data_IF_357226438400
#
_entry.id   IF_357226438400
#
_cell.length_a   1.000
_cell.length_b   1.000
_cell.length_c   1.000
_cell.angle_alpha   90.00
_cell.angle_beta   90.00
_cell.angle_gamma   90.00
#
_symmetry.space_group_name_H-M   'P 1'
#
loop_
_entity.id
_entity.type
_entity.pdbx_description
1 polymer ?
#
# COMPACT_ATOMS: atom_id res chain seq x y z
N UNK A 1 3.05 -2.52 -8.25
CA UNK A 1 2.44 -3.31 -8.93
C UNK A 1 3.56 -4.38 -9.64
N UNK A 2 5.40 -4.07 -9.55
CA UNK A 2 5.67 -5.06 -10.25
C UNK A 2 6.31 -5.87 -8.70
N UNK A 3 6.24 -5.08 -7.65
CA UNK A 3 6.68 -5.73 -7.00
C UNK A 3 5.45 -6.88 -5.80
N UNK A 4 4.69 -7.17 -6.05
CA UNK A 4 3.24 -7.95 -6.38
C UNK A 4 3.91 -9.27 -6.73
N UNK A 5 4.03 -9.39 -7.82
CA UNK A 5 4.57 -10.56 -8.69
C UNK A 5 5.69 -11.69 -7.81
N UNK A 6 6.24 -11.16 -6.94
CA UNK A 6 7.22 -12.21 -5.97
C UNK A 6 6.59 -12.33 -4.26
N UNK A 7 5.26 -12.23 -4.57
CA UNK A 7 3.93 -12.03 -3.25
C UNK A 7 2.82 -12.53 -3.55
N UNK A 8 2.91 -13.89 -3.15
CA UNK A 8 1.43 -14.91 -3.87
C UNK A 8 0.17 -14.52 -3.38
N UNK A 9 -0.06 -13.50 -2.61
CA UNK A 9 -1.10 -12.64 -1.86
C UNK A 9 -1.02 -11.54 -2.58
N UNK A 10 -0.03 -11.09 -3.20
CA UNK A 10 -0.49 -9.39 -3.75
C UNK A 10 -0.60 -9.74 -4.95
N UNK A 11 -1.69 -8.24 -5.04
CA UNK A 11 -2.27 -8.21 -7.02
C UNK A 11 -1.50 -6.50 -7.27
N UNK A 12 -1.33 -6.87 -8.26
CA UNK A 12 -0.56 -5.63 -9.02
C UNK A 12 -1.21 -5.18 -9.07
N UNK A 13 -2.55 -5.40 -9.84
CA UNK A 13 -3.78 -4.99 -10.24
C UNK A 13 -4.70 -4.17 -9.41
N UNK A 14 -4.58 -4.90 -8.08
CA UNK A 14 -5.19 -4.39 -7.26
C UNK A 14 -4.96 -2.89 -6.42
N UNK A 15 -3.19 -2.93 -6.41
CA UNK A 15 -2.37 -2.11 -6.15
C UNK A 15 -2.85 -0.43 -6.88
N UNK A 16 -2.66 -0.93 -8.14
CA UNK A 16 -2.74 0.10 -9.58
C UNK A 16 -4.68 0.95 -8.98
N UNK A 17 -5.91 -0.31 -8.92
CA UNK A 17 -6.98 0.46 -8.82
C UNK A 17 -6.96 1.39 -7.46
N UNK A 18 -6.70 0.80 -6.48
CA UNK A 18 -6.85 1.53 -5.11
C UNK A 18 -5.80 2.64 -5.05
N UNK A 19 -4.69 2.71 -5.53
CA UNK A 19 -4.13 4.00 -5.75
C UNK A 19 -4.55 4.75 -6.64
N UNK A 20 -5.36 4.79 -7.65
CA UNK A 20 -6.49 5.85 -8.26
C UNK A 20 -7.51 6.26 -8.04
N UNK A 21 -7.97 5.22 -7.21
CA UNK A 21 -9.47 5.48 -6.55
C UNK A 21 -9.22 6.43 -5.06
N UNK A 22 -8.06 5.84 -4.71
CA UNK A 22 -7.62 6.46 -3.06
C UNK A 22 -6.96 7.31 -2.57
N UNK A 23 -5.76 7.26 -3.15
CA UNK A 23 -5.01 7.66 -2.98
C UNK A 23 -4.84 9.23 -2.64
N UNK A 24 -5.48 10.15 -3.72
CA UNK A 24 -6.30 11.61 -3.91
C UNK A 24 -7.31 11.80 -2.80
N UNK A 25 -8.03 11.08 -2.10
CA UNK A 25 -8.88 11.05 -0.96
C UNK A 25 -7.76 11.16 0.20
N UNK A 26 -6.56 11.10 0.54
CA UNK A 26 -5.31 10.91 1.54
C UNK A 26 -4.99 12.71 2.02
N UNK A 27 -5.56 12.98 2.72
CA UNK A 27 -4.50 14.17 3.10
C UNK A 27 -3.08 14.74 2.67
N UNK A 28 -2.40 13.80 2.68
CA UNK A 28 -1.48 13.77 2.94
C UNK A 28 -0.66 13.01 1.01
N UNK A 29 -0.43 14.02 -0.04
CA UNK A 29 -0.44 13.22 -1.05
C UNK A 29 0.88 12.10 -1.06
N UNK A 30 1.69 12.66 -0.52
CA UNK A 30 3.00 11.46 -0.15
C UNK A 30 2.87 10.06 0.47
N UNK A 31 1.90 9.66 1.83
CA UNK A 31 1.08 9.33 2.29
C UNK A 31 -0.04 8.26 1.28
N UNK A 32 -0.87 8.80 0.85
CA UNK A 32 -1.77 8.12 -0.06
C UNK A 32 -1.49 7.26 -1.09
N UNK A 33 -0.38 7.23 -2.14
CA UNK A 33 0.21 6.50 -2.55
C UNK A 33 0.44 5.32 -2.27
N UNK A 34 1.46 5.13 -1.72
CA UNK A 34 1.73 4.18 -1.34
C UNK A 34 1.02 3.18 -0.41
N UNK A 35 0.43 3.44 0.47
CA UNK A 35 -0.83 3.56 1.40
C UNK A 35 -2.22 2.75 0.75
N UNK A 36 -2.21 3.56 -0.47
CA UNK A 36 -3.45 2.78 -1.03
C UNK A 36 -2.92 1.09 -2.25
N UNK A 37 -1.68 2.08 -2.42
CA UNK A 37 -1.11 0.45 -3.24
C UNK A 37 -0.73 -0.92 -2.55
N UNK A 38 -0.93 -0.27 -0.92
CA UNK A 38 -0.44 -1.15 0.11
C UNK A 38 -1.74 -2.15 0.36
N UNK A 39 -2.72 -1.16 0.63
CA UNK A 39 -3.91 -1.80 0.58
C UNK A 39 -4.62 -2.77 -0.32
N UNK A 40 -4.68 -1.93 -1.65
CA UNK A 40 -5.01 -2.84 -3.13
C UNK A 40 -4.28 -3.94 -3.02
N UNK A 41 -3.28 -4.18 -2.89
CA UNK A 41 -2.30 -5.09 -3.05
C UNK A 41 -2.56 -6.14 -2.12
N UNK A 42 -2.75 -5.98 -1.06
CA UNK A 42 -2.69 -6.92 0.08
C UNK A 42 -4.34 -7.20 0.42
N UNK A 43 -5.24 -6.36 -0.26
CA UNK A 43 -6.60 -7.23 -0.29
C UNK A 43 -6.88 -6.29 1.75
N UNK A 44 -6.58 -5.19 2.04
CA UNK A 44 -6.67 -4.52 3.69
C UNK A 44 -7.50 -3.57 3.08
N UNK A 45 -7.76 -2.97 4.08
CA UNK A 45 -8.56 -1.77 4.09
C UNK A 45 -7.92 -1.34 5.04
N UNK A 46 -7.12 0.12 4.63
CA UNK A 46 -6.14 1.06 5.21
C UNK A 46 -6.59 2.65 5.56
N UNK A 47 -6.39 3.25 6.67
CA UNK A 47 -6.64 5.07 6.57
C UNK A 47 -8.42 5.08 6.94
N UNK A 48 -8.84 4.29 7.46
CA UNK A 48 -10.39 4.51 7.71
C UNK A 48 -10.34 5.52 8.93
N UNK A 49 -11.28 5.44 10.13
CA UNK A 49 -11.97 6.10 10.85
C UNK A 49 -10.82 5.61 12.60
N UNK A 50 -9.78 6.39 12.35
CA UNK A 50 -9.05 6.54 14.01
C UNK A 50 -9.45 7.14 14.68
N UNK A 51 -8.64 6.47 16.28
CA UNK A 51 -8.81 7.32 17.00
C UNK A 51 -6.96 7.46 17.88
N UNK A 52 -6.97 8.70 17.93
CA UNK A 52 -6.28 9.47 18.40
C UNK A 52 -6.64 9.88 19.97
N UNK A 53 -6.40 9.38 21.22
CA UNK A 53 -6.84 9.70 22.37
C UNK A 53 -8.67 9.76 22.14
N UNK A 54 -8.77 11.20 22.56
CA UNK A 54 -10.25 11.74 22.95
C UNK A 54 -10.55 12.14 21.10
N UNK A 55 -9.94 12.03 20.54
CA UNK A 55 -10.19 12.24 19.25
C UNK A 55 -10.58 11.87 17.58
N UNK A 56 -11.98 11.46 17.33
CA UNK A 56 -12.08 10.41 16.66
C UNK A 56 -11.57 11.64 15.10
N UNK A 57 -10.54 10.69 13.89
CA UNK A 57 -10.42 10.98 12.74
C UNK A 57 -11.54 10.52 11.81
N UNK A 58 -12.43 10.70 11.14
CA UNK A 58 -12.89 10.17 9.98
C UNK A 58 -12.34 10.32 8.95
N UNK A 59 -11.12 9.50 8.44
CA UNK A 59 -11.18 9.68 7.06
C UNK A 59 -11.35 8.42 6.83
N UNK A 60 -11.04 8.36 5.32
CA UNK A 60 -12.00 7.89 4.26
C UNK A 60 -10.94 5.95 3.88
N UNK A 61 -11.96 4.79 4.25
CA UNK A 61 -10.63 4.05 3.37
C UNK A 61 -10.31 3.66 2.56
N UNK A 62 -8.89 3.52 2.28
CA UNK A 62 -8.09 2.71 1.21
C UNK A 62 -7.76 1.31 1.20
N UNK A 63 -8.48 0.53 -0.34
CA UNK A 63 -8.73 -0.28 -0.43
C UNK A 63 -10.20 -0.76 0.14
N UNK A 64 -10.80 -1.93 -0.33
CA UNK A 64 -12.10 -2.85 0.03
C UNK A 64 -12.27 -4.00 0.58
N UNK A 65 -10.95 -4.49 1.26
CA UNK A 65 -10.70 -5.83 1.79
C UNK A 65 -10.88 -5.31 3.56
N UNK A 66 -9.81 -6.73 4.37
CA UNK A 66 -10.18 -7.22 5.02
C UNK A 66 -9.56 -5.40 6.21
N UNK A 67 -9.88 -5.05 7.19
CA UNK A 67 -9.73 -4.39 7.68
C UNK A 67 -9.20 -4.49 9.35
N UNK A 68 -10.00 -5.65 10.08
CA UNK A 68 -9.55 -6.44 11.15
C UNK A 68 -7.75 -7.29 10.47
N UNK A 69 -6.92 -6.28 11.19
CA UNK A 69 -5.21 -6.67 10.72
C UNK A 69 -4.74 -7.08 11.92
N UNK A 70 -4.06 -8.16 11.58
CA UNK A 70 -2.79 -8.23 12.43
C UNK A 70 -1.41 -8.61 12.62
N UNK A 71 -0.85 -9.06 13.59
CA UNK A 71 1.06 -8.92 13.00
C UNK A 71 1.76 -9.78 12.17
N UNK A 72 1.00 -10.24 11.58
CA UNK A 72 1.28 -11.37 10.48
C UNK A 72 0.83 -10.31 9.02
N UNK A 73 -0.09 -9.31 8.78
CA UNK A 73 -0.05 -8.59 8.17
C UNK A 73 0.61 -7.75 7.95
N UNK A 74 1.20 -7.18 9.20
CA UNK A 74 2.57 -6.23 9.09
C UNK A 74 3.65 -6.86 8.44
N UNK A 75 3.73 -8.35 8.78
CA UNK A 75 5.04 -8.53 7.97
C UNK A 75 4.71 -8.68 6.19
N UNK A 76 3.42 -9.05 5.87
CA UNK A 76 3.34 -9.12 4.48
C UNK A 76 3.44 -7.69 4.00
N UNK A 77 2.93 -6.66 4.48
CA UNK A 77 2.92 -5.44 3.98
C UNK A 77 4.65 -4.69 3.76
N UNK A 78 5.77 -5.60 5.09
CA UNK A 78 6.68 -4.76 5.18
C UNK A 78 7.87 -5.37 4.20
N UNK A 79 7.57 -7.48 3.79
CA UNK A 79 7.97 -7.54 2.85
C UNK A 79 7.59 -6.99 1.32
N UNK A 80 6.19 -6.60 1.20
CA UNK A 80 5.75 -5.91 0.09
C UNK A 80 6.62 -4.35 0.04
N UNK A 81 6.84 -3.57 0.39
CA UNK A 81 7.91 -2.86 0.39
C UNK A 81 9.15 -2.73 0.25
N UNK A 82 9.66 -3.86 0.69
CA UNK A 82 10.97 -4.13 0.38
C UNK A 82 11.45 -5.01 -0.56
N UNK A 83 10.44 -5.72 -1.51
CA UNK A 83 10.31 -5.83 -2.46
C UNK A 83 10.00 -4.69 -3.52
N UNK A 84 9.08 -3.93 -3.13
CA UNK A 84 9.13 -2.24 -4.28
C UNK A 84 10.41 -1.45 -4.15
N UNK A 85 11.03 -1.51 -2.99
CA UNK A 85 12.33 -1.21 -3.12
C UNK A 85 13.74 -1.52 -3.77
N UNK A 86 13.71 -3.38 -3.96
CA UNK A 86 14.48 -3.65 -4.05
C UNK A 86 14.05 -3.85 -5.90
N UNK A 87 13.34 -3.60 -6.44
CA UNK A 87 12.36 -3.18 -7.96
C UNK A 87 12.82 -2.43 -8.07
N UNK A 88 12.91 -1.12 -7.56
CA UNK A 88 12.92 -0.11 -8.09
C UNK A 88 14.82 0.23 -7.93
N UNK A 89 15.40 -0.14 -7.24
CA UNK A 89 16.56 0.13 -7.06
C UNK A 89 17.67 -0.75 -8.53
N UNK A 90 16.60 -2.04 -8.51
CA UNK A 90 17.26 -2.72 -10.03
C UNK A 90 16.96 -1.66 -11.09
N UNK A 91 15.90 -1.21 -11.22
CA UNK A 91 15.77 -0.27 -12.24
C UNK A 91 16.58 0.91 -12.61
N UNK A 92 16.78 1.52 -11.61
CA UNK A 92 17.67 2.64 -11.79
C UNK A 92 18.87 1.90 -11.57
N UNK A 93 19.49 1.09 -11.09
CA UNK A 93 20.64 0.07 -11.34
C UNK A 93 20.94 0.01 -12.80
N UNK A 94 19.97 -0.78 -13.77
CA UNK A 94 19.57 -0.88 -15.13
C UNK A 94 19.70 0.76 -15.91
N UNK A 95 19.22 1.55 -15.49
CA UNK A 95 18.86 2.58 -16.10
C UNK A 95 20.50 3.55 -16.10
N UNK A 96 21.50 3.15 -14.89
CA UNK A 96 22.60 3.88 -14.83
C UNK A 96 24.00 3.34 -16.01
N UNK A 97 23.23 1.88 -16.41
CA UNK A 97 24.23 1.39 -17.44
C UNK A 97 23.75 1.19 -18.78
N UNK A 98 23.35 2.19 -19.19
CA UNK A 98 22.96 2.80 -20.01
C UNK A 98 23.16 4.51 -20.66
#
# INVERSE_FOLDING_TARGET
AAAALVLPRATGAGALTAMRRDAPRHRSPNAGWPEAAVAGALGFALAGPRHYGEQRVDDGWMGDGRADLDAADIRAALWLCRAAWLVLMLAVAALALV
#
